data_IF_150512985404
#
_entry.id   IF_150512985404
#
_cell.length_a   1.000
_cell.length_b   1.000
_cell.length_c   1.000
_cell.angle_alpha   90.00
_cell.angle_beta   90.00
_cell.angle_gamma   90.00
#
_symmetry.space_group_name_H-M   'P 1'
#
loop_
_entity.id
_entity.type
_entity.pdbx_description
1 polymer ?
#
# COMPACT_ATOMS: atom_id res chain seq x y z
N UNK A 1 29.74 6.15 12.79
CA UNK A 1 28.98 6.09 11.51
C UNK A 1 27.90 5.01 11.41
N UNK A 2 28.01 3.29 11.68
CA UNK A 2 27.22 2.80 12.11
C UNK A 2 25.81 2.85 12.45
N UNK A 3 26.11 3.90 13.96
CA UNK A 3 24.55 4.36 14.48
C UNK A 3 24.16 5.37 14.07
N UNK A 4 24.57 6.39 13.27
CA UNK A 4 24.05 7.47 12.17
C UNK A 4 23.61 6.79 11.00
N UNK A 5 23.89 5.81 10.74
CA UNK A 5 23.79 4.84 9.43
C UNK A 5 22.39 3.96 10.23
N UNK A 6 22.10 3.42 10.79
CA UNK A 6 21.25 3.05 11.97
C UNK A 6 20.04 3.93 11.97
N UNK A 7 20.31 4.98 12.40
CA UNK A 7 19.14 5.91 12.70
C UNK A 7 18.66 6.67 11.47
N UNK A 8 19.80 7.08 10.35
CA UNK A 8 19.13 7.30 9.01
C UNK A 8 18.08 6.29 8.23
N UNK A 9 18.50 5.33 8.50
CA UNK A 9 18.14 3.93 8.28
C UNK A 9 16.40 3.71 8.26
N UNK A 10 16.51 3.59 10.16
CA UNK A 10 15.25 4.01 10.75
C UNK A 10 14.17 5.22 10.09
N UNK A 11 14.93 5.87 10.70
CA UNK A 11 14.15 7.48 10.11
C UNK A 11 13.53 7.18 8.52
N UNK A 12 13.87 6.39 7.62
CA UNK A 12 14.33 6.33 5.85
C UNK A 12 12.73 5.73 5.84
N UNK A 13 12.84 4.39 6.80
CA UNK A 13 11.74 3.16 7.10
C UNK A 13 10.39 4.66 7.25
N UNK A 14 10.56 5.27 8.71
CA UNK A 14 9.40 5.54 9.32
C UNK A 14 8.83 6.60 8.14
N UNK A 15 9.56 7.70 7.50
CA UNK A 15 8.97 8.62 7.30
C UNK A 15 8.62 8.11 5.70
N UNK A 16 9.32 7.08 4.88
CA UNK A 16 8.56 6.58 3.66
C UNK A 16 7.26 6.26 4.26
N UNK A 17 6.97 5.06 5.51
CA UNK A 17 5.37 4.71 5.67
C UNK A 17 4.58 5.40 5.21
N UNK A 18 5.37 7.22 6.47
CA UNK A 18 4.48 8.26 6.44
C UNK A 18 4.17 8.72 5.05
N UNK A 19 5.34 9.37 4.51
CA UNK A 19 4.83 9.80 2.86
C UNK A 19 4.05 8.76 2.51
N UNK A 20 3.92 7.53 1.55
CA UNK A 20 3.58 6.81 1.37
C UNK A 20 1.69 6.64 1.99
N UNK A 21 1.17 6.68 3.09
CA UNK A 21 0.35 6.63 3.78
C UNK A 21 -0.29 7.99 3.46
N UNK A 22 -0.17 9.07 3.04
CA UNK A 22 -0.78 10.09 1.92
C UNK A 22 -1.32 10.15 0.70
N UNK A 23 -0.37 9.35 0.06
CA UNK A 23 -1.29 8.58 -1.12
C UNK A 23 -2.57 7.54 -1.62
N UNK A 24 -3.37 7.87 -0.80
CA UNK A 24 -4.14 6.78 -0.74
C UNK A 24 -5.08 7.26 0.83
N UNK A 25 -6.72 7.45 0.47
CA UNK A 25 -7.62 8.03 1.39
C UNK A 25 -7.86 6.69 2.60
N UNK A 26 -7.25 5.39 2.32
CA UNK A 26 -7.03 4.47 3.01
C UNK A 26 -5.82 4.24 3.85
N UNK A 27 -5.01 5.28 3.59
CA UNK A 27 -3.60 5.40 4.45
C UNK A 27 -3.73 5.80 5.09
N UNK A 28 -4.71 6.64 5.57
CA UNK A 28 -4.82 7.45 7.04
C UNK A 28 -6.20 7.92 7.28
N UNK A 29 -6.61 6.96 8.86
CA UNK A 29 -7.93 7.17 9.14
C UNK A 29 -8.72 8.07 9.01
N UNK A 30 -7.70 9.56 9.06
CA UNK A 30 -7.95 10.53 9.18
C UNK A 30 -8.89 11.30 8.12
N UNK A 31 -8.11 10.60 6.76
CA UNK A 31 -8.39 11.10 5.35
C UNK A 31 -9.66 10.93 5.18
N UNK A 32 -9.67 9.14 5.49
CA UNK A 32 -11.32 8.79 5.31
C UNK A 32 -12.20 9.50 6.23
N UNK A 33 -12.32 9.53 7.72
CA UNK A 33 -13.12 10.52 8.26
C UNK A 33 -13.23 11.83 7.42
N UNK A 34 -12.58 12.71 7.21
CA UNK A 34 -12.81 13.84 6.58
C UNK A 34 -13.79 14.28 5.36
N UNK A 35 -13.78 12.64 4.65
CA UNK A 35 -14.74 12.28 3.24
C UNK A 35 -15.68 12.25 4.09
N UNK A 36 -16.02 11.83 5.39
CA UNK A 36 -17.84 11.79 6.10
C UNK A 36 -18.01 13.43 6.28
N UNK A 37 -17.48 14.25 6.35
CA UNK A 37 -17.62 15.60 6.97
C UNK A 37 -18.50 16.67 5.88
N UNK A 38 -19.34 17.16 6.51
CA UNK A 38 -20.12 17.99 6.01
C UNK A 38 -19.59 19.55 5.66
N UNK A 39 -18.40 19.67 5.50
CA UNK A 39 -17.27 20.71 5.43
C UNK A 39 -17.04 20.34 4.08
N UNK A 40 -16.73 18.90 3.67
CA UNK A 40 -16.03 18.48 2.28
C UNK A 40 -17.26 18.91 1.35
N UNK A 41 -17.37 19.61 0.30
CA UNK A 41 -18.22 20.27 -0.19
C UNK A 41 -18.14 19.08 -1.53
N UNK A 42 -19.21 18.00 -1.96
CA UNK A 42 -19.00 17.18 -2.07
C UNK A 42 -18.42 15.29 -2.30
N UNK A 43 -19.00 14.82 -2.60
CA UNK A 43 -18.64 13.43 -2.77
C UNK A 43 -16.81 13.57 -2.96
N UNK A 44 -16.23 12.95 -1.72
CA UNK A 44 -14.75 12.66 -2.13
C UNK A 44 -14.39 11.33 -1.97
N UNK A 45 -14.14 10.81 -3.24
CA UNK A 45 -14.05 9.18 -3.63
C UNK A 45 -12.81 9.18 -3.39
N UNK A 46 -12.33 7.79 -3.64
CA UNK A 46 -10.91 7.11 -3.19
C UNK A 46 -9.99 7.68 -4.65
N UNK A 47 -10.76 7.50 -5.64
CA UNK A 47 -9.53 8.03 -7.08
C UNK A 47 -9.50 9.80 -7.05
N UNK A 48 -10.60 9.84 -6.98
CA UNK A 48 -10.20 12.19 -6.85
C UNK A 48 -9.74 11.70 -5.40
N UNK A 49 -8.98 11.47 -4.07
CA UNK A 49 -8.34 11.60 -3.42
C UNK A 49 -6.70 11.09 -3.94
N UNK A 50 -6.24 9.87 -4.54
CA UNK A 50 -5.32 9.66 -5.53
C UNK A 50 -4.70 10.43 -6.25
N UNK A 51 -5.32 11.55 -7.15
CA UNK A 51 -5.11 12.09 -8.09
C UNK A 51 -4.64 13.67 -7.01
N UNK A 52 -4.61 13.62 -5.90
CA UNK A 52 -4.25 14.40 -5.55
C UNK A 52 -3.19 14.39 -4.38
N UNK A 53 -3.52 13.02 -3.84
CA UNK A 53 -2.50 12.51 -2.62
C UNK A 53 -1.45 12.05 -3.56
N UNK A 54 -1.31 11.65 -4.66
CA UNK A 54 -0.10 10.34 -5.01
C UNK A 54 1.06 12.08 -4.96
N UNK A 55 0.51 12.94 -5.98
CA UNK A 55 1.69 13.91 -5.94
C UNK A 55 2.18 14.80 -4.71
N UNK A 56 1.74 14.87 -4.20
CA UNK A 56 1.79 14.74 -2.65
C UNK A 56 3.02 13.97 -1.79
N UNK A 57 2.43 12.72 -2.05
CA UNK A 57 3.43 11.72 -1.53
C UNK A 57 4.69 11.72 -1.97
N UNK A 58 5.11 11.52 -3.71
CA UNK A 58 6.13 11.79 -4.15
C UNK A 58 6.86 13.16 -3.03
N UNK A 59 6.33 14.36 -3.75
CA UNK A 59 7.01 15.45 -3.47
C UNK A 59 7.33 15.07 -1.67
N UNK A 60 6.77 14.84 -0.41
CA UNK A 60 7.38 14.83 0.51
C UNK A 60 8.18 13.55 0.82
N UNK A 61 8.10 12.73 -0.58
CA UNK A 61 9.32 11.66 -0.18
C UNK A 61 10.46 12.13 -0.55
N UNK A 62 10.74 12.79 -1.50
CA UNK A 62 11.53 13.25 -2.29
C UNK A 62 12.41 14.31 -1.27
N UNK A 63 11.70 15.27 -0.12
CA UNK A 63 11.59 16.30 0.40
C UNK A 63 12.32 15.31 1.53
N UNK A 64 11.65 14.50 2.63
CA UNK A 64 12.21 13.45 3.40
C UNK A 64 13.93 12.90 2.99
N UNK A 65 13.85 12.13 1.74
CA UNK A 65 14.99 11.60 1.42
C UNK A 65 15.98 12.99 1.22
N UNK A 66 15.70 13.71 0.67
CA UNK A 66 16.90 14.96 0.20
C UNK A 66 17.45 15.55 1.89
N UNK A 67 16.25 15.62 2.63
CA UNK A 67 16.66 16.22 4.42
C UNK A 67 17.72 14.82 5.13
N UNK A 68 17.55 13.55 4.77
CA UNK A 68 17.77 12.83 5.18
C UNK A 68 19.16 12.65 4.87
N UNK A 69 19.37 12.52 3.44
CA UNK A 69 20.42 12.41 2.72
C UNK A 69 21.70 14.07 3.58
N UNK A 70 20.90 15.11 3.49
CA UNK A 70 21.73 16.46 3.43
C UNK A 70 22.29 15.83 5.11
N UNK A 71 21.64 15.21 6.04
CA UNK A 71 21.86 15.46 7.17
C UNK A 71 22.43 14.38 7.97
N UNK A 72 22.24 12.77 7.62
CA UNK A 72 23.03 11.66 7.79
C UNK A 72 23.92 11.43 6.31
N UNK A 73 23.64 10.83 5.96
CA UNK A 73 24.77 10.81 4.69
C UNK A 73 25.50 11.30 4.30
N UNK A 74 25.47 12.16 3.80
CA UNK A 74 26.60 13.15 3.29
C UNK A 74 27.91 13.31 4.35
N UNK A 75 27.68 12.63 6.02
CA UNK A 75 28.66 12.98 6.69
C UNK A 75 29.09 11.40 7.12
N UNK A 76 28.62 10.67 5.94
CA UNK A 76 29.19 8.80 6.45
C UNK A 76 30.43 8.69 5.87
N UNK A 77 31.18 8.27 6.04
CA UNK A 77 32.43 7.56 5.59
C UNK A 77 32.37 6.61 6.08
N UNK A 78 31.66 5.45 4.83
CA UNK A 78 31.51 4.08 5.03
C UNK A 78 32.98 3.59 4.66
N UNK A 79 33.86 2.74 5.62
CA UNK A 79 35.35 2.32 5.37
C UNK A 79 34.47 1.05 5.51
N UNK A 80 34.86 0.85 4.58
CA UNK A 80 34.86 -1.35 4.33
C UNK A 80 33.44 -2.04 5.07
N UNK A 81 32.73 -1.92 4.14
CA UNK A 81 31.46 -2.95 3.48
C UNK A 81 32.00 -3.81 2.65
N UNK A 82 32.20 -4.68 2.96
CA UNK A 82 33.24 -5.57 1.49
C UNK A 82 31.80 -6.01 0.87
N UNK A 83 31.90 -5.61 -0.43
CA UNK A 83 31.01 -6.05 -1.13
C UNK A 83 30.28 -7.66 -1.56
N UNK A 84 31.22 -8.21 -1.03
CA UNK A 84 31.06 -10.10 -0.50
C UNK A 84 30.16 -10.61 0.37
N UNK A 85 30.57 -9.32 1.85
CA UNK A 85 29.80 -9.88 2.82
C UNK A 85 28.49 -9.43 2.46
N UNK A 86 27.78 -8.12 2.20
CA UNK A 86 26.14 -7.97 1.49
C UNK A 86 25.78 -8.69 0.73
N UNK A 87 26.45 -9.37 -0.16
CA UNK A 87 26.29 -10.55 -1.17
C UNK A 87 25.81 -11.43 -0.85
N UNK A 88 26.59 -12.31 -0.14
CA UNK A 88 26.39 -13.12 0.82
C UNK A 88 24.96 -13.03 1.68
N UNK A 89 24.58 -12.00 2.67
CA UNK A 89 23.62 -12.24 3.59
C UNK A 89 22.45 -11.88 2.44
N UNK A 90 22.39 -10.84 1.20
CA UNK A 90 21.26 -10.76 0.39
C UNK A 90 21.46 -12.05 0.26
N UNK A 91 22.16 -13.12 -0.23
CA UNK A 91 21.50 -14.33 -0.83
C UNK A 91 21.04 -15.28 -0.06
N UNK A 92 21.42 -14.82 1.38
CA UNK A 92 20.74 -16.11 2.21
C UNK A 92 19.62 -15.24 2.56
N UNK A 93 19.12 -14.09 2.79
CA UNK A 93 17.54 -13.68 2.94
C UNK A 93 16.67 -14.08 1.66
N UNK A 94 17.64 -13.76 1.10
CA UNK A 94 16.32 -14.22 -0.67
C UNK A 94 16.06 -15.92 -0.90
N UNK A 95 17.25 -16.86 0.08
CA UNK A 95 17.15 -18.19 0.09
C UNK A 95 15.80 -18.45 1.00
N UNK A 96 16.02 -17.30 2.46
CA UNK A 96 14.57 -17.76 3.74
C UNK A 96 13.47 -17.34 2.62
N UNK A 97 13.19 -16.34 1.91
CA UNK A 97 12.10 -15.93 1.58
C UNK A 97 11.79 -16.89 0.44
N UNK A 98 12.26 -17.65 -0.48
CA UNK A 98 12.34 -18.60 -1.63
C UNK A 98 11.03 -17.60 -2.49
N UNK A 99 10.96 -18.53 -3.35
CA UNK A 99 10.21 -17.78 -4.67
C UNK A 99 8.50 -17.29 -4.28
N UNK A 100 7.83 -16.51 -5.05
CA UNK A 100 6.41 -16.25 -4.80
C UNK A 100 5.16 -17.08 -4.89
N UNK A 101 4.55 -17.77 -3.83
CA UNK A 101 3.59 -18.69 -4.18
C UNK A 101 2.79 -18.29 -4.59
N UNK A 102 2.05 -19.18 -5.01
CA UNK A 102 0.38 -19.51 -5.99
C UNK A 102 -0.35 -18.23 -5.22
N UNK A 103 -0.53 -18.83 -3.99
CA UNK A 103 -1.93 -17.50 -3.15
C UNK A 103 -0.93 -16.48 -2.89
N UNK A 104 0.12 -16.19 -2.75
CA UNK A 104 0.61 -14.84 -2.76
C UNK A 104 0.61 -14.10 -4.12
N UNK A 105 0.69 -14.98 -5.18
CA UNK A 105 0.74 -13.98 -6.70
C UNK A 105 -0.93 -13.99 -6.51
N UNK A 106 -1.74 -14.70 -6.24
CA UNK A 106 -3.12 -14.35 -5.78
C UNK A 106 -3.77 -13.05 -5.56
N UNK A 107 -2.75 -13.21 -4.02
CA UNK A 107 -3.63 -12.04 -3.15
C UNK A 107 -2.44 -10.29 -3.83
N UNK A 108 -1.44 -10.76 -4.49
CA UNK A 108 -1.20 -9.39 -5.38
C UNK A 108 -2.07 -9.07 -6.82
N UNK A 109 -2.40 -10.44 -7.45
CA UNK A 109 -3.28 -10.00 -8.69
C UNK A 109 -4.78 -8.89 -8.23
N UNK A 110 -5.33 -10.21 -7.40
CA UNK A 110 -6.66 -9.23 -6.60
C UNK A 110 -6.50 -7.50 -5.85
N UNK A 111 -5.58 -7.59 -5.39
CA UNK A 111 -5.46 -6.39 -4.68
C UNK A 111 -4.90 -5.32 -5.98
N UNK A 112 -4.06 -5.77 -6.95
CA UNK A 112 -4.01 -4.70 -8.33
C UNK A 112 -5.28 -4.58 -8.90
N UNK A 113 -6.65 -5.60 -9.27
CA UNK A 113 -7.41 -5.78 -9.79
C UNK A 113 -8.17 -4.75 -8.96
N UNK A 114 -8.58 -4.67 -7.32
CA UNK A 114 -8.91 -3.69 -6.50
C UNK A 114 -8.82 -2.16 -6.75
N UNK A 115 -7.07 -2.47 -7.17
CA UNK A 115 -6.73 -0.65 -7.26
C UNK A 115 -7.47 0.19 -8.70
N UNK A 116 -7.25 -1.26 -9.88
CA UNK A 116 -7.84 -0.82 -11.19
C UNK A 116 -9.43 -0.48 -11.24
N UNK A 117 -9.91 -1.18 -10.15
CA UNK A 117 -11.35 -0.53 -9.70
C UNK A 117 -11.50 0.40 -9.86
N UNK A 118 -10.82 1.21 -8.10
CA UNK A 118 -10.62 1.96 -7.83
C UNK A 118 -10.60 3.44 -8.57
N UNK A 119 -9.77 3.18 -9.81
CA UNK A 119 -9.54 4.62 -10.65
C UNK A 119 -10.46 4.37 -11.78
N UNK A 120 -10.64 3.14 -11.95
CA UNK A 120 -11.70 3.12 -13.51
C UNK A 120 -13.06 3.42 -13.07
N UNK A 121 -13.67 3.37 -11.76
CA UNK A 121 -14.96 3.49 -11.39
C UNK A 121 -15.20 4.58 -11.45
N UNK A 122 -14.68 6.00 -10.98
CA UNK A 122 -15.74 6.89 -11.89
C UNK A 122 -15.88 7.07 -12.93
N UNK A 123 -15.17 6.70 -13.78
CA UNK A 123 -14.82 7.34 -15.14
C UNK A 123 -16.01 6.57 -16.34
N UNK A 124 -15.76 4.74 -15.68
CA UNK A 124 -16.81 3.83 -17.00
C UNK A 124 -17.60 3.05 -15.78
N UNK A 125 -17.80 3.11 -14.71
CA UNK A 125 -18.78 2.26 -13.62
C UNK A 125 -19.87 3.25 -13.49
N UNK A 126 -19.94 4.26 -12.81
CA UNK A 126 -20.32 5.24 -12.18
C UNK A 126 -21.77 6.33 -13.44
N UNK A 127 -20.93 5.87 -14.93
CA UNK A 127 -21.75 6.35 -15.68
C UNK A 127 -22.98 5.70 -16.33
N UNK A 128 -22.84 4.30 -15.97
CA UNK A 128 -23.51 3.40 -16.87
C UNK A 128 -24.30 2.30 -15.93
N UNK A 129 -24.35 2.64 -14.28
CA UNK A 129 -24.72 1.57 -13.27
C UNK A 129 -25.43 2.52 -12.31
N UNK A 130 -25.85 3.42 -12.79
CA UNK A 130 -26.83 4.48 -12.28
C UNK A 130 -28.23 3.86 -11.99
N UNK A 131 -28.69 3.73 -10.80
CA UNK A 131 -29.98 3.17 -10.35
C UNK A 131 -31.22 3.92 -10.69
N UNK A 132 -32.52 3.98 -11.20
CA UNK A 132 -34.04 4.58 -11.68
C UNK A 132 -34.03 5.57 -9.85
N UNK A 133 -33.07 5.28 -8.15
CA UNK A 133 -32.70 6.27 -7.38
C UNK A 133 -31.82 6.90 -7.35
N UNK A 134 -30.99 7.16 -8.18
CA UNK A 134 -29.80 8.48 -8.50
C UNK A 134 -28.94 7.69 -7.66
N UNK A 135 -28.87 6.95 -6.82
CA UNK A 135 -27.83 5.77 -6.12
C UNK A 135 -26.88 4.50 -6.93
N UNK A 136 -25.18 5.15 -7.02
CA UNK A 136 -24.45 3.83 -7.74
C UNK A 136 -24.90 2.68 -6.89
N UNK A 137 -24.81 1.82 -7.33
CA UNK A 137 -24.66 0.29 -6.91
C UNK A 137 -23.74 -0.04 -6.49
N UNK A 138 -22.35 0.63 -6.97
CA UNK A 138 -21.40 0.40 -6.79
C UNK A 138 -20.58 1.29 -5.95
N UNK A 139 -20.10 1.54 -4.67
CA UNK A 139 -18.98 2.53 -4.31
C UNK A 139 -18.48 2.32 -3.83
N UNK A 140 -17.24 2.65 -2.92
CA UNK A 140 -15.94 2.81 -2.54
C UNK A 140 -15.52 1.36 -1.88
N UNK A 141 -17.02 1.15 -0.84
CA UNK A 141 -16.97 0.46 0.63
C UNK A 141 -17.22 -0.79 0.00
N UNK A 142 -17.75 -1.02 -1.20
CA UNK A 142 -17.93 -2.17 -1.98
C UNK A 142 -16.77 -2.56 -2.77
N UNK A 143 -16.04 -2.02 -3.35
CA UNK A 143 -14.95 -2.08 -4.14
C UNK A 143 -13.78 -2.33 -2.58
N UNK A 144 -14.14 -1.85 -1.81
CA UNK A 144 -13.00 -2.34 -0.95
C UNK A 144 -13.01 -3.67 0.12
N UNK A 145 -14.47 -3.96 -0.17
CA UNK A 145 -14.61 -5.46 0.43
C UNK A 145 -14.77 -6.50 -0.20
N UNK A 146 -15.72 -6.43 -1.76
CA UNK A 146 -15.49 -7.19 -2.37
C UNK A 146 -14.33 -8.17 -2.81
N UNK A 147 -13.27 -7.76 -3.53
CA UNK A 147 -12.16 -8.33 -3.44
C UNK A 147 -11.67 -9.13 -2.37
N UNK A 148 -11.75 -8.66 -1.30
CA UNK A 148 -11.51 -9.15 0.04
C UNK A 148 -12.16 -10.31 0.49
N UNK A 149 -13.65 -10.29 0.43
CA UNK A 149 -14.07 -11.28 0.07
C UNK A 149 -13.96 -12.92 -0.47
N UNK A 150 -13.55 -12.29 -1.86
CA UNK A 150 -13.64 -13.19 -2.96
C UNK A 150 -12.03 -14.23 -2.68
N UNK A 151 -11.31 -13.31 -1.61
CA UNK A 151 -9.72 -13.92 -1.25
C UNK A 151 -10.36 -16.00 0.49
N UNK A 152 -11.75 -14.96 0.91
CA UNK A 152 -12.01 -15.87 1.49
C UNK A 152 -12.86 -17.31 0.81
N UNK A 153 -13.37 -17.40 -0.90
CA UNK A 153 -14.14 -18.04 -1.34
C UNK A 153 -12.68 -19.06 -2.06
N UNK A 154 -11.67 -18.47 -2.55
CA UNK A 154 -10.64 -19.10 -3.17
C UNK A 154 -9.70 -20.24 -2.37
N UNK A 155 -10.10 -21.31 -2.55
CA UNK A 155 -9.13 -22.23 -1.90
C UNK A 155 -7.51 -22.18 -1.87
N UNK A 156 -6.77 -22.40 -0.94
CA UNK A 156 -5.41 -22.29 -0.69
C UNK A 156 -5.02 -23.37 -1.44
N UNK A 157 -3.73 -23.54 -2.20
CA UNK A 157 -3.10 -24.28 -2.63
C UNK A 157 -1.95 -24.70 -1.94
N UNK A 158 -1.24 -23.55 -0.88
CA UNK A 158 -0.22 -23.52 -0.41
C UNK A 158 -1.08 -24.46 1.25
N UNK A 159 -1.86 -24.44 1.78
CA UNK A 159 -2.26 -24.70 2.71
C UNK A 159 -4.09 -25.36 2.50
N UNK A 160 -4.06 -26.90 1.92
CA UNK A 160 -5.23 -27.64 1.62
C UNK A 160 -6.10 -27.41 2.57
N UNK A 161 -7.32 -27.57 2.05
CA UNK A 161 -8.66 -27.37 3.25
C UNK A 161 -8.88 -25.95 3.91
N UNK A 162 -7.79 -25.25 3.18
CA UNK A 162 -8.03 -23.69 3.61
C UNK A 162 -7.97 -22.74 2.26
N UNK A 163 -9.06 -21.58 2.64
CA UNK A 163 -8.84 -20.93 1.62
C UNK A 163 -7.55 -19.97 1.54
N UNK A 164 -7.39 -19.02 0.38
CA UNK A 164 -5.91 -18.24 0.61
C UNK A 164 -5.96 -17.30 1.32
N UNK A 165 -7.45 -16.75 1.99
CA UNK A 165 -7.14 -15.75 3.47
C UNK A 165 -8.42 -16.70 4.19
N UNK A 166 -7.60 -16.85 5.47
CA UNK A 166 -8.59 -17.35 6.20
C UNK A 166 -8.15 -16.86 7.82
N UNK A 167 -9.36 -16.70 8.60
CA UNK A 167 -9.04 -15.99 9.93
C UNK A 167 -8.51 -17.58 11.00
N UNK A 168 -7.88 -16.87 11.54
CA UNK A 168 -8.05 -18.10 13.16
C UNK A 168 -9.04 -17.91 13.64
N UNK A 169 -9.93 -19.21 13.94
CA UNK A 169 -10.81 -19.33 14.53
C UNK A 169 -10.41 -18.96 15.81
N UNK A 170 -10.91 -18.05 16.99
CA UNK A 170 -10.85 -17.58 18.13
C UNK A 170 -11.26 -18.84 19.21
N UNK A 171 -10.41 -20.08 19.04
CA UNK A 171 -10.82 -20.91 20.00
C UNK A 171 -10.40 -20.70 21.80
#
# INVERSE_FOLDING_TARGET
DVQKFADCLLLGIAYGATCGGIATITGTINHYFLAGQPIVSGELTWGRWFEFGIPISIVTVLIAYASLYARYVRSLRFAGIEHEVLKTEYDELLSEVGPFSRDELLVALVQILQFVLFIIRPFAISPFITTQFGSTLVNDATIACAPALLLFFIPSVVRPGQAVLAWPAVH
#
